data_IF_221642469507
#
_entry.id   IF_221642469507
#
_cell.length_a   1.000
_cell.length_b   1.000
_cell.length_c   1.000
_cell.angle_alpha   90.00
_cell.angle_beta   90.00
_cell.angle_gamma   90.00
#
_symmetry.space_group_name_H-M   'P 1'
#
loop_
_entity.id
_entity.type
_entity.pdbx_description
1 polymer ?
#
# COMPACT_ATOMS: atom_id res chain seq x y z
N UNK A 1 3.30 -30.99 35.93
CA UNK A 1 4.04 -29.46 35.93
C UNK A 1 4.72 -29.19 35.15
N UNK A 2 6.14 -29.28 35.45
CA UNK A 2 7.60 -29.03 34.42
C UNK A 2 6.88 -29.51 32.75
N UNK A 3 6.37 -30.35 32.18
CA UNK A 3 5.87 -30.10 30.59
C UNK A 3 5.31 -29.28 30.07
N UNK A 4 4.12 -28.68 31.38
CA UNK A 4 3.37 -27.71 30.43
C UNK A 4 4.19 -26.78 30.47
N UNK A 5 5.12 -25.84 31.55
CA UNK A 5 6.20 -24.51 31.61
C UNK A 5 6.97 -24.85 30.24
N UNK A 6 7.56 -26.15 30.03
CA UNK A 6 8.41 -26.62 28.37
C UNK A 6 7.34 -26.13 27.51
N UNK A 7 6.56 -26.71 27.20
CA UNK A 7 5.84 -26.27 26.72
C UNK A 7 4.89 -24.33 25.96
N UNK A 8 4.69 -24.44 27.17
CA UNK A 8 4.59 -22.89 27.04
C UNK A 8 5.78 -21.70 26.52
N UNK A 9 7.00 -22.18 27.18
CA UNK A 9 8.27 -21.57 26.56
C UNK A 9 8.56 -21.81 25.56
N UNK A 10 8.56 -23.04 24.91
CA UNK A 10 8.72 -23.32 23.42
C UNK A 10 7.48 -22.61 22.67
N UNK A 11 5.83 -22.51 22.81
CA UNK A 11 5.03 -21.63 21.91
C UNK A 11 5.59 -20.32 22.31
N UNK A 12 6.35 -19.68 23.39
CA UNK A 12 6.58 -18.40 23.55
C UNK A 12 7.61 -17.86 22.53
N UNK A 13 8.83 -18.81 22.77
CA UNK A 13 10.46 -19.23 21.79
C UNK A 13 10.24 -18.80 20.11
N UNK A 14 9.22 -19.77 20.16
CA UNK A 14 8.64 -19.25 18.50
C UNK A 14 7.71 -18.55 18.15
N UNK A 15 6.58 -17.87 19.20
CA UNK A 15 5.82 -17.20 18.62
C UNK A 15 6.38 -15.46 18.92
N UNK A 16 7.48 -15.55 19.83
CA UNK A 16 7.57 -13.78 19.88
C UNK A 16 9.08 -13.76 18.49
N UNK A 17 9.50 -14.29 17.57
CA UNK A 17 10.32 -13.46 16.89
C UNK A 17 9.84 -13.47 15.29
N UNK A 18 8.06 -14.36 15.48
CA UNK A 18 7.20 -13.84 14.48
C UNK A 18 6.40 -12.32 14.62
N UNK A 19 6.22 -12.20 16.16
CA UNK A 19 5.38 -11.09 16.49
C UNK A 19 6.35 -9.91 15.98
N UNK A 20 7.67 -9.74 16.44
CA UNK A 20 8.60 -8.71 16.37
C UNK A 20 9.07 -8.70 15.35
N UNK A 21 8.89 -9.69 13.91
CA UNK A 21 9.14 -9.39 12.41
C UNK A 21 8.00 -8.69 11.95
N UNK A 22 6.70 -9.13 12.26
CA UNK A 22 5.43 -8.25 11.47
C UNK A 22 5.38 -7.11 12.45
N UNK A 23 5.57 -6.87 13.36
CA UNK A 23 5.29 -5.34 14.06
C UNK A 23 6.87 -4.52 13.54
N UNK A 24 7.82 -4.86 13.58
CA UNK A 24 8.96 -4.29 12.65
C UNK A 24 8.60 -3.97 11.77
N UNK A 25 7.78 -4.35 10.58
CA UNK A 25 7.58 -4.39 9.28
C UNK A 25 6.06 -3.25 8.49
N UNK A 26 5.31 -3.85 10.08
CA UNK A 26 4.18 -2.67 9.94
C UNK A 26 4.30 -1.47 9.17
N UNK A 27 4.92 -0.28 9.27
CA UNK A 27 5.25 0.85 9.23
C UNK A 27 5.39 1.05 8.03
N UNK A 28 5.75 0.46 6.87
CA UNK A 28 6.89 0.40 6.10
C UNK A 28 6.48 -0.02 4.87
N UNK A 29 6.08 1.46 3.36
CA UNK A 29 5.81 1.25 2.19
C UNK A 29 6.35 -0.28 1.75
N UNK A 30 5.43 -1.02 0.71
CA UNK A 30 5.90 -2.39 0.58
C UNK A 30 6.81 -1.91 -1.15
N UNK A 31 7.90 -2.54 -1.38
CA UNK A 31 8.55 -2.48 -2.66
C UNK A 31 7.61 -2.71 -3.81
N UNK A 32 7.77 -1.91 -4.77
CA UNK A 32 7.37 -2.32 -6.46
C UNK A 32 7.64 -3.86 -6.68
N UNK A 33 6.97 -4.79 -7.33
CA UNK A 33 7.40 -5.69 -7.75
C UNK A 33 8.21 -5.57 -8.75
N UNK A 34 8.76 -6.87 -9.15
CA UNK A 34 9.92 -6.47 -10.33
C UNK A 34 9.31 -7.27 -11.73
N UNK A 35 8.20 -6.48 -11.83
CA UNK A 35 7.67 -6.92 -13.07
C UNK A 35 7.13 -6.24 -14.03
N UNK A 36 6.32 -6.09 -15.24
CA UNK A 36 6.50 -5.29 -16.54
C UNK A 36 5.05 -3.80 -15.61
N UNK A 37 4.33 -4.43 -15.52
CA UNK A 37 3.10 -3.60 -14.57
C UNK A 37 3.67 -2.73 -13.53
N UNK A 38 4.75 -2.99 -12.80
CA UNK A 38 4.99 -2.22 -11.99
C UNK A 38 6.61 -1.25 -12.23
N UNK A 39 6.70 -1.20 -13.89
CA UNK A 39 8.04 -0.54 -13.97
C UNK A 39 8.08 1.17 -13.59
N UNK A 40 9.28 1.73 -13.11
CA UNK A 40 9.58 2.74 -12.46
C UNK A 40 9.16 3.83 -13.45
N UNK A 41 8.85 3.70 -14.83
CA UNK A 41 8.99 4.38 -15.50
C UNK A 41 8.08 4.88 -16.08
N UNK A 42 6.99 4.25 -15.48
CA UNK A 42 5.24 4.81 -16.06
C UNK A 42 4.65 5.71 -15.11
N UNK A 43 3.82 6.89 -15.31
CA UNK A 43 2.96 7.66 -14.45
C UNK A 43 2.57 7.10 -13.12
N UNK A 44 2.62 7.38 -12.15
CA UNK A 44 2.22 7.38 -10.86
C UNK A 44 0.53 6.85 -10.73
N UNK A 45 -0.15 8.03 -11.95
CA UNK A 45 -1.79 8.13 -12.41
C UNK A 45 -1.97 6.25 -12.92
N UNK A 46 -1.09 5.86 -13.71
CA UNK A 46 -1.16 4.72 -13.33
C UNK A 46 -1.58 3.46 -12.43
N UNK A 47 -0.97 4.15 -11.36
CA UNK A 47 -1.00 2.56 -10.14
C UNK A 47 -2.49 2.86 -9.73
N UNK A 48 -3.23 4.20 -10.04
CA UNK A 48 -4.61 3.93 -9.39
C UNK A 48 -5.23 3.07 -10.37
N UNK A 49 -5.48 2.49 -11.18
CA UNK A 49 -5.85 1.62 -12.26
C UNK A 49 -5.79 0.42 -11.20
N UNK A 50 -5.05 -0.11 -10.40
CA UNK A 50 -5.37 -1.37 -9.63
C UNK A 50 -5.49 -0.62 -8.34
N UNK A 51 -4.93 0.26 -7.51
CA UNK A 51 -4.68 0.67 -6.09
C UNK A 51 -5.78 1.52 -5.69
N UNK A 52 -6.55 1.99 -6.54
CA UNK A 52 -7.64 2.39 -6.22
C UNK A 52 -8.85 2.02 -4.90
N UNK A 53 -9.28 2.73 -3.97
CA UNK A 53 -9.93 1.74 -2.64
C UNK A 53 -11.16 0.95 -3.41
N UNK A 54 -11.62 0.87 -4.73
CA UNK A 54 -12.53 -0.23 -5.08
C UNK A 54 -11.59 -1.18 -6.04
N UNK A 55 -9.98 -0.62 -6.20
CA UNK A 55 -9.40 -1.86 -7.36
C UNK A 55 -8.95 -3.08 -6.56
N UNK A 56 -8.56 -3.90 -7.47
CA UNK A 56 -8.12 -5.08 -7.44
C UNK A 56 -6.96 -5.09 -6.20
N UNK A 57 -6.04 -3.95 -6.05
CA UNK A 57 -5.36 -4.25 -5.00
C UNK A 57 -5.43 -2.99 -3.91
N UNK A 58 -6.53 -2.45 -3.41
CA UNK A 58 -6.41 -1.64 -2.91
C UNK A 58 -6.44 -1.20 -1.69
N UNK A 59 -5.24 0.29 -1.79
CA UNK A 59 -4.50 1.05 -0.56
C UNK A 59 -5.34 0.78 0.59
N UNK A 60 -4.45 0.39 1.94
CA UNK A 60 -4.93 0.05 2.74
C UNK A 60 -5.71 1.93 3.69
N UNK A 61 -6.75 1.48 4.58
CA UNK A 61 -7.32 2.65 4.90
C UNK A 61 -6.64 3.82 5.74
N UNK A 62 -5.31 3.45 6.17
CA UNK A 62 -4.28 4.41 7.09
C UNK A 62 -3.16 4.70 5.93
N UNK A 63 -3.51 4.35 4.79
CA UNK A 63 -2.68 5.21 3.83
C UNK A 63 -2.76 6.40 3.61
N UNK A 64 -1.82 7.77 3.48
CA UNK A 64 -1.23 8.53 3.37
C UNK A 64 -2.13 9.56 2.14
N UNK A 65 -3.02 10.19 2.05
CA UNK A 65 -3.55 10.92 1.05
C UNK A 65 -2.62 11.89 -0.31
N UNK A 66 -1.95 10.99 -0.60
CA UNK A 66 -1.29 11.24 -1.90
C UNK A 66 -0.82 10.50 -2.95
N UNK A 67 -0.29 10.57 -3.80
CA UNK A 67 -0.43 9.54 -4.81
C UNK A 67 1.66 10.05 -5.94
N UNK A 68 2.63 10.85 -4.53
CA UNK A 68 4.22 10.67 -5.35
C UNK A 68 4.04 9.74 -4.58
N UNK A 69 3.47 8.03 -5.76
CA UNK A 69 4.12 6.97 -4.91
C UNK A 69 5.45 6.66 -4.50
N UNK A 70 6.05 7.03 -5.63
CA UNK A 70 7.57 6.79 -6.03
C UNK A 70 8.29 7.38 -4.66
N UNK A 71 7.76 8.57 -3.94
CA UNK A 71 8.39 8.99 -2.60
C UNK A 71 8.59 8.18 -1.75
N UNK A 72 8.08 6.83 -1.25
CA UNK A 72 7.46 5.90 -0.42
C UNK A 72 7.88 4.81 -0.53
N UNK A 73 7.13 4.09 -1.75
CA UNK A 73 7.49 3.20 -2.60
C UNK A 73 8.59 2.94 -3.40
N UNK A 74 9.44 2.05 -2.87
CA UNK A 74 11.15 1.84 -3.12
C UNK A 74 10.61 0.54 -4.62
N UNK A 75 11.64 0.78 -5.59
CA UNK A 75 11.63 -0.25 -6.66
C UNK A 75 11.82 -2.00 -6.05
N UNK A 76 12.23 -2.74 -7.07
CA UNK A 76 12.73 -4.10 -6.56
C UNK A 76 14.17 -4.40 -6.01
N UNK A 77 14.83 -3.39 -6.36
CA UNK A 77 16.33 -3.26 -6.07
C UNK A 77 16.25 -2.36 -4.74
N UNK A 78 15.49 -1.23 -4.10
CA UNK A 78 15.11 -1.04 -2.65
C UNK A 78 15.49 0.44 -3.23
N UNK A 79 15.28 1.05 -4.09
CA UNK A 79 15.86 2.55 -4.44
C UNK A 79 14.41 3.41 -4.32
N UNK A 80 14.39 4.58 -4.29
CA UNK A 80 12.87 5.45 -3.84
C UNK A 80 13.82 6.34 -5.26
N UNK A 81 12.58 6.49 -5.90
CA UNK A 81 12.51 7.36 -7.35
C UNK A 81 11.49 8.60 -7.09
N UNK A 82 12.03 9.16 -6.34
CA UNK A 82 11.04 10.46 -6.20
C UNK A 82 10.86 11.47 -7.34
N UNK A 83 9.59 12.06 -7.61
CA UNK A 83 9.47 13.10 -8.79
C UNK A 83 9.24 14.08 -8.44
N UNK A 84 9.85 15.05 -8.74
CA UNK A 84 9.20 16.76 -8.66
C UNK A 84 8.43 17.02 -9.25
N UNK A 85 7.28 17.27 -8.99
CA UNK A 85 5.96 17.64 -10.03
C UNK A 85 5.08 16.42 -10.25
N UNK A 86 5.33 15.22 -9.13
CA UNK A 86 3.90 14.22 -9.15
C UNK A 86 2.83 15.26 -8.80
N UNK A 87 1.88 14.54 -9.08
CA UNK A 87 0.26 15.14 -9.07
C UNK A 87 -0.44 15.58 -7.86
N UNK A 88 0.56 15.17 -6.61
CA UNK A 88 0.29 15.19 -5.24
C UNK A 88 1.26 16.38 -4.57
N UNK A 89 2.00 17.01 -5.24
CA UNK A 89 2.78 18.41 -4.91
C UNK A 89 1.96 20.12 -4.70
N UNK A 90 0.14 19.41 -5.09
CA UNK A 90 -0.25 20.37 -5.35
C UNK A 90 -1.14 20.81 -4.27
N UNK A 91 -1.38 21.78 -3.58
CA UNK A 91 -2.71 22.33 -2.55
C UNK A 91 -3.88 21.45 -3.16
N UNK A 92 -4.86 21.21 -2.24
CA UNK A 92 -5.57 20.33 -2.56
C UNK A 92 -5.97 18.51 -2.81
N UNK A 93 -4.65 17.92 -3.34
CA UNK A 93 -4.77 16.46 -3.17
C UNK A 93 -5.85 16.18 -3.95
N UNK A 94 -7.19 14.97 -3.64
CA UNK A 94 -7.78 14.36 -4.18
C UNK A 94 -9.12 14.82 -3.98
N UNK A 95 -9.33 15.99 -3.71
CA UNK A 95 -10.88 16.68 -3.48
C UNK A 95 -11.65 17.20 -4.45
N UNK A 96 -10.63 17.43 -5.98
CA UNK A 96 -11.12 17.81 -6.96
C UNK A 96 -11.19 16.73 -8.10
N UNK A 97 -10.58 15.57 -8.05
CA UNK A 97 -10.36 15.01 -9.08
C UNK A 97 -11.84 14.31 -9.42
N UNK A 98 -12.64 14.48 -10.65
CA UNK A 98 -13.85 13.85 -11.36
C UNK A 98 -13.81 12.79 -11.86
N UNK A 99 -12.36 11.70 -11.73
CA UNK A 99 -12.74 10.63 -12.27
C UNK A 99 -12.38 9.76 -11.13
N UNK A 100 -12.48 10.24 -10.04
CA UNK A 100 -13.10 9.44 -9.35
C UNK A 100 -14.53 9.41 -8.27
N UNK A 101 -15.04 10.03 -8.38
CA UNK A 101 -16.30 10.65 -7.82
C UNK A 101 -17.15 9.25 -8.42
N UNK A 102 -16.41 8.79 -9.23
CA UNK A 102 -17.55 8.12 -10.67
C UNK A 102 -17.95 6.75 -10.07
N UNK A 103 -17.30 5.82 -8.97
CA UNK A 103 -17.50 4.59 -8.89
C UNK A 103 -19.20 4.38 -7.90
N UNK A 104 -19.85 5.69 -7.39
CA UNK A 104 -21.15 5.34 -6.74
C UNK A 104 -22.12 5.19 -7.63
N UNK A 105 -22.44 6.64 -8.89
CA UNK A 105 -22.92 6.95 -9.79
C UNK A 105 -23.88 5.68 -11.03
N UNK A 106 -23.58 4.23 -10.99
CA UNK A 106 -23.79 3.37 -12.09
C UNK A 106 -24.68 2.02 -11.30
N UNK A 107 -25.41 2.61 -9.96
CA UNK A 107 -25.97 1.50 -9.35
C UNK A 107 -27.41 1.93 -9.11
N UNK A 108 -28.06 2.32 -10.24
CA UNK A 108 -29.18 3.16 -9.73
C UNK A 108 -30.66 3.73 -11.38
N UNK A 109 -30.37 3.05 -12.18
CA UNK A 109 -31.03 3.31 -13.12
C UNK A 109 -31.62 1.83 -13.99
N UNK A 110 -32.49 1.33 -13.57
CA UNK A 110 -33.07 -0.10 -13.81
C UNK A 110 -34.46 -0.26 -13.48
N UNK A 111 -35.51 0.56 -14.00
CA UNK A 111 -36.82 0.25 -14.66
C UNK A 111 -37.96 1.79 -14.21
#
# INVERSE_FOLDING_TARGET
MRSRARLFAWVVGLAAPVAIGVWATSGKPPRLPADRDHAVAQAESKCLGCHTRSGAHPRPADHPLRDDCFSCHRDARGELHPRPGAPTSVPGGWRDDPLLAGSAATKGAGR
#
